data_IF_651535133589
#
_entry.id   IF_651535133589
#
_cell.length_a   1.000
_cell.length_b   1.000
_cell.length_c   1.000
_cell.angle_alpha   90.00
_cell.angle_beta   90.00
_cell.angle_gamma   90.00
#
_symmetry.space_group_name_H-M   'P 1'
#
loop_
_entity.id
_entity.type
_entity.pdbx_description
1 polymer ?
#
# COMPACT_ATOMS: atom_id res chain seq x y z
N UNK A 1 -32.92 0.80 -15.37
CA UNK A 1 -32.04 0.55 -16.10
C UNK A 1 -32.38 0.09 -17.02
N UNK A 2 -32.39 0.58 -17.63
CA UNK A 2 -33.28 0.23 -19.52
C UNK A 2 -32.50 -1.03 -20.09
N UNK A 3 -33.54 -1.69 -20.80
CA UNK A 3 -33.63 -2.66 -21.81
C UNK A 3 -32.51 -2.29 -23.02
N UNK A 4 -31.01 -1.69 -22.59
CA UNK A 4 -30.23 -0.91 -23.50
C UNK A 4 -29.13 -2.24 -23.91
N UNK A 5 -28.68 -3.32 -22.80
CA UNK A 5 -28.31 -4.70 -22.50
C UNK A 5 -29.06 -5.06 -23.91
N UNK A 6 -30.36 -5.77 -24.32
CA UNK A 6 -31.17 -6.30 -25.43
C UNK A 6 -31.32 -5.47 -26.36
N UNK A 7 -31.25 -4.25 -26.51
CA UNK A 7 -31.94 -3.38 -27.48
C UNK A 7 -33.75 -3.01 -27.55
N UNK A 8 -34.19 -3.93 -26.63
CA UNK A 8 -35.55 -4.44 -26.82
C UNK A 8 -36.43 -3.17 -25.95
N UNK A 9 -37.46 -3.00 -26.31
CA UNK A 9 -38.62 -2.00 -25.37
C UNK A 9 -38.97 -2.99 -24.07
N UNK A 10 -38.32 -2.94 -23.08
CA UNK A 10 -38.32 -4.02 -21.76
C UNK A 10 -39.32 -2.84 -21.18
N UNK A 11 -40.31 -3.49 -20.65
CA UNK A 11 -41.67 -3.11 -19.43
C UNK A 11 -41.19 -2.88 -18.39
N UNK A 12 -40.44 -3.27 -17.75
CA UNK A 12 -39.63 -3.50 -16.60
C UNK A 12 -39.02 -2.70 -15.82
N UNK A 13 -38.73 -1.90 -15.21
CA UNK A 13 -37.76 -0.59 -14.90
C UNK A 13 -36.21 -1.63 -14.06
N UNK A 14 -36.73 -2.23 -13.89
CA UNK A 14 -35.02 -3.22 -13.23
C UNK A 14 -34.74 -4.22 -14.57
N UNK A 15 -35.11 -3.81 -16.05
CA UNK A 15 -34.39 -4.74 -17.17
C UNK A 15 -35.22 -6.08 -17.56
N UNK A 16 -34.84 -6.73 -18.42
CA UNK A 16 -35.56 -7.88 -19.05
C UNK A 16 -34.82 -9.28 -17.90
N UNK A 17 -36.14 -10.35 -17.77
CA UNK A 17 -35.76 -11.53 -17.49
C UNK A 17 -34.21 -11.97 -17.29
N UNK A 18 -33.72 -12.27 -18.91
CA UNK A 18 -32.65 -12.76 -18.57
C UNK A 18 -31.45 -11.78 -18.28
N UNK A 19 -31.33 -10.49 -18.04
CA UNK A 19 -31.03 -9.55 -17.89
C UNK A 19 -30.76 -8.88 -16.55
N UNK A 20 -31.64 -8.66 -15.77
CA UNK A 20 -31.84 -7.68 -14.16
C UNK A 20 -30.73 -7.98 -13.36
N UNK A 21 -30.21 -9.57 -13.44
CA UNK A 21 -28.94 -9.80 -12.52
C UNK A 21 -27.40 -9.51 -13.29
N UNK A 22 -27.77 -8.60 -14.69
CA UNK A 22 -26.29 -8.25 -15.37
C UNK A 22 -25.55 -7.20 -14.74
N UNK A 23 -24.57 -7.59 -14.31
CA UNK A 23 -23.59 -6.09 -14.04
C UNK A 23 -23.82 -5.08 -15.23
N UNK A 24 -23.62 -4.22 -15.25
CA UNK A 24 -23.52 -3.12 -16.17
C UNK A 24 -22.05 -3.11 -16.12
N UNK A 25 -21.43 -3.30 -17.42
CA UNK A 25 -20.44 -2.99 -17.94
C UNK A 25 -19.27 -1.90 -18.30
N UNK A 26 -18.44 -1.63 -18.06
CA UNK A 26 -17.63 -0.26 -18.07
C UNK A 26 -16.58 -0.34 -18.71
N UNK A 27 -16.18 -0.01 -20.18
CA UNK A 27 -15.11 -0.06 -20.77
C UNK A 27 -14.04 -0.03 -20.02
N UNK A 28 -12.66 -1.43 -20.63
CA UNK A 28 -11.73 -1.54 -20.39
C UNK A 28 -10.75 -0.39 -20.26
N UNK A 29 -9.94 -0.05 -19.14
CA UNK A 29 -8.75 1.44 -19.57
C UNK A 29 -8.00 1.21 -20.24
N UNK A 30 -7.75 0.23 -20.54
CA UNK A 30 -6.82 0.08 -21.73
C UNK A 30 -7.07 -0.14 -22.93
N UNK A 31 -8.02 -1.27 -23.52
CA UNK A 31 -8.82 -1.55 -24.75
C UNK A 31 -10.05 -1.52 -24.75
N UNK A 32 -10.31 -0.31 -24.38
CA UNK A 32 -11.77 -0.06 -24.10
C UNK A 32 -13.00 -1.22 -24.08
N UNK A 33 -12.40 -2.44 -24.48
CA UNK A 33 -13.48 -3.90 -23.95
C UNK A 33 -14.03 -3.88 -22.83
N UNK A 34 -15.38 -4.30 -23.59
CA UNK A 34 -16.94 -3.95 -22.21
C UNK A 34 -16.08 -4.71 -20.86
N UNK A 35 -16.50 -4.35 -19.47
CA UNK A 35 -15.60 -5.29 -18.56
C UNK A 35 -16.65 -5.22 -17.60
N UNK A 36 -16.78 -6.30 -16.42
CA UNK A 36 -17.42 -6.31 -15.68
C UNK A 36 -16.81 -6.46 -13.96
N UNK A 37 -15.39 -6.36 -14.51
CA UNK A 37 -14.60 -6.02 -13.41
C UNK A 37 -14.48 -5.09 -12.26
N UNK A 38 -14.18 -4.60 -11.20
CA UNK A 38 -14.67 -3.80 -10.87
C UNK A 38 -13.18 -2.94 -10.93
N UNK A 39 -12.10 -3.09 -11.68
CA UNK A 39 -10.84 -2.44 -11.65
C UNK A 39 -11.19 -1.73 -13.30
N UNK A 40 -12.63 -1.45 -13.42
CA UNK A 40 -12.27 -1.65 -15.12
C UNK A 40 -11.31 -1.95 -16.23
N UNK A 41 -10.76 -3.13 -15.69
CA UNK A 41 -10.00 -3.99 -16.12
C UNK A 41 -10.12 -5.25 -16.96
N UNK A 42 -10.14 -5.24 -18.33
CA UNK A 42 -10.52 -6.95 -19.04
C UNK A 42 -9.55 -7.81 -18.57
N UNK A 43 -10.16 -9.59 -18.45
CA UNK A 43 -9.27 -10.04 -17.86
C UNK A 43 -7.80 -10.22 -18.11
N UNK A 44 -7.62 -10.09 -19.09
CA UNK A 44 -6.15 -9.92 -20.28
C UNK A 44 -5.35 -8.93 -19.63
N UNK A 45 -5.79 -7.20 -18.68
CA UNK A 45 -5.40 -6.78 -18.09
C UNK A 45 -5.19 -5.81 -16.70
N UNK A 46 -6.25 -7.52 -16.31
CA UNK A 46 -6.14 -7.36 -14.61
C UNK A 46 -4.84 -8.11 -14.07
N UNK A 47 -4.36 -8.54 -14.33
CA UNK A 47 -3.36 -9.44 -14.22
C UNK A 47 -2.25 -8.28 -13.43
N UNK A 48 -1.80 -7.37 -13.90
CA UNK A 48 -0.64 -6.42 -13.71
C UNK A 48 -1.18 -5.66 -12.39
N UNK A 49 -2.60 -5.04 -12.79
CA UNK A 49 -3.16 -4.67 -11.20
C UNK A 49 -3.34 -5.27 -10.43
N UNK A 50 -3.52 -6.72 -10.42
CA UNK A 50 -3.50 -7.15 -8.81
C UNK A 50 -2.11 -7.55 -8.35
N UNK A 51 -1.34 -7.57 -9.55
CA UNK A 51 0.32 -7.51 -8.52
C UNK A 51 0.47 -6.92 -8.07
N UNK A 52 0.30 -5.40 -8.97
CA UNK A 52 0.68 -4.25 -8.14
C UNK A 52 0.20 -4.04 -6.76
N UNK A 53 -1.09 -4.17 -6.70
CA UNK A 53 -2.39 -4.00 -5.38
C UNK A 53 -1.39 -5.14 -4.56
N UNK A 54 -1.04 -6.48 -4.94
CA UNK A 54 -0.30 -7.40 -3.82
C UNK A 54 1.20 -6.77 -3.30
N UNK A 55 2.00 -6.09 -4.03
CA UNK A 55 3.21 -5.27 -3.79
C UNK A 55 2.73 -4.21 -2.84
N UNK A 56 2.00 -3.54 -3.39
CA UNK A 56 1.82 -2.06 -2.86
C UNK A 56 1.53 -2.57 -1.08
N UNK A 57 0.48 -3.43 -1.02
CA UNK A 57 0.01 -4.11 0.69
C UNK A 57 1.22 -4.60 1.57
N UNK A 58 1.99 -5.29 0.69
CA UNK A 58 3.35 -5.95 1.41
C UNK A 58 4.14 -4.75 1.96
N UNK A 59 3.89 -3.85 0.95
CA UNK A 59 5.11 -2.34 1.52
C UNK A 59 4.27 -1.62 2.62
N UNK A 60 3.32 -1.45 2.13
CA UNK A 60 2.42 -0.81 3.32
C UNK A 60 2.67 -1.33 4.68
N UNK A 61 2.99 -2.83 4.47
CA UNK A 61 2.78 -3.82 6.14
C UNK A 61 4.21 -3.13 6.48
N UNK A 62 4.89 -3.58 5.83
CA UNK A 62 6.38 -3.40 6.19
C UNK A 62 7.03 -1.94 6.68
N UNK A 63 6.38 -0.57 5.86
CA UNK A 63 6.15 0.46 6.18
C UNK A 63 5.84 0.77 7.55
N UNK A 64 4.63 -0.20 7.79
CA UNK A 64 3.83 0.20 9.34
C UNK A 64 4.84 -0.84 10.50
N UNK A 65 5.31 -1.75 9.92
CA UNK A 65 6.07 -2.38 10.93
C UNK A 65 7.30 -1.28 11.46
N UNK A 66 8.13 -0.79 10.69
CA UNK A 66 8.97 0.28 10.72
C UNK A 66 8.76 1.55 11.44
N UNK A 67 7.68 1.86 10.77
CA UNK A 67 7.16 2.75 12.06
C UNK A 67 6.87 2.26 13.57
N UNK A 68 6.22 1.24 13.75
CA UNK A 68 6.32 0.62 15.33
C UNK A 68 7.34 0.68 15.89
N UNK A 69 8.61 0.27 15.03
CA UNK A 69 9.70 -0.32 15.77
C UNK A 69 10.50 1.63 16.14
N UNK A 70 10.13 2.85 14.57
CA UNK A 70 10.97 3.88 15.62
C UNK A 70 9.83 4.62 16.80
N UNK A 71 9.23 4.35 16.57
CA UNK A 71 7.80 4.70 18.12
C UNK A 71 8.63 4.03 19.53
N UNK A 72 8.91 2.88 19.41
CA UNK A 72 9.66 2.09 20.17
C UNK A 72 10.38 2.39 20.47
N UNK A 73 11.44 2.33 19.61
CA UNK A 73 12.92 2.99 19.92
C UNK A 73 13.18 4.77 20.49
N UNK A 74 12.08 5.62 20.02
CA UNK A 74 11.88 6.81 20.71
C UNK A 74 11.71 6.71 22.10
N UNK A 75 10.38 5.49 22.59
CA UNK A 75 10.22 5.47 23.56
C UNK A 75 10.90 5.28 24.59
N UNK A 76 11.87 4.10 23.84
CA UNK A 76 13.03 3.51 25.06
C UNK A 76 14.32 4.81 25.14
N UNK A 77 14.55 5.43 23.98
CA UNK A 77 15.42 6.54 24.83
C UNK A 77 14.34 7.63 25.82
N UNK A 78 13.18 8.06 26.24
CA UNK A 78 12.40 8.98 26.87
C UNK A 78 12.84 8.50 28.11
N UNK A 79 12.80 6.88 28.25
CA UNK A 79 12.85 6.11 29.75
C UNK A 79 13.97 5.70 29.81
N UNK A 80 15.15 5.81 29.10
CA UNK A 80 16.37 5.49 29.61
C UNK A 80 16.42 7.38 30.26
N UNK A 81 16.36 8.35 29.65
CA UNK A 81 16.65 9.77 30.44
C UNK A 81 16.65 9.63 31.67
N UNK A 82 14.84 8.91 31.62
CA UNK A 82 14.49 9.13 33.39
C UNK A 82 15.36 8.77 34.11
N UNK A 83 15.84 7.12 33.93
CA UNK A 83 16.15 6.76 34.83
C UNK A 83 17.70 7.17 35.19
N UNK A 84 18.54 8.23 34.69
CA UNK A 84 19.41 8.66 34.82
C UNK A 84 19.64 9.53 36.47
N UNK A 85 18.08 9.88 36.60
CA UNK A 85 18.21 10.77 37.59
C UNK A 85 17.91 9.87 39.36
N UNK A 86 17.73 8.40 39.30
CA UNK A 86 17.52 7.70 40.48
C UNK A 86 18.98 6.85 40.60
N UNK A 87 19.91 6.57 39.45
CA UNK A 87 21.41 5.68 39.98
C UNK A 87 22.73 6.45 39.65
N UNK A 88 24.00 6.19 40.60
CA UNK A 88 24.81 6.44 40.79
C UNK A 88 25.71 5.73 39.85
N UNK A 89 26.83 6.42 39.06
CA UNK A 89 27.62 5.88 38.25
C UNK A 89 27.63 4.74 37.48
N UNK A 90 27.11 3.86 36.95
CA UNK A 90 27.30 2.64 37.25
C UNK A 90 26.15 2.44 35.51
N UNK A 91 25.28 3.03 35.30
CA UNK A 91 24.39 2.98 33.90
C UNK A 91 25.08 3.89 32.83
N UNK A 92 26.20 4.70 32.86
CA UNK A 92 26.35 5.67 32.00
C UNK A 92 27.08 4.58 30.76
N UNK A 93 27.45 3.34 30.68
CA UNK A 93 28.14 2.60 29.41
C UNK A 93 27.16 1.86 28.85
N UNK A 94 26.01 1.58 29.57
CA UNK A 94 25.09 0.75 29.53
C UNK A 94 23.76 1.86 27.79
N UNK A 95 23.83 2.88 28.52
CA UNK A 95 22.74 3.94 27.58
C UNK A 95 23.84 4.24 26.68
N UNK A 96 24.78 4.73 26.49
CA UNK A 96 25.10 5.10 25.68
C UNK A 96 25.14 3.67 23.87
N UNK A 97 25.62 2.58 24.55
CA UNK A 97 25.59 1.33 23.67
C UNK A 97 23.98 1.07 23.20
N UNK A 98 22.96 1.93 24.14
CA UNK A 98 21.14 1.57 23.63
C UNK A 98 21.29 2.74 22.55
N UNK A 99 22.09 3.55 23.31
CA UNK A 99 21.45 5.23 21.73
C UNK A 99 22.27 4.71 20.86
N UNK A 100 23.05 4.59 20.74
CA UNK A 100 23.92 3.89 19.43
C UNK A 100 23.57 2.81 18.45
N UNK A 101 22.83 2.03 19.09
CA UNK A 101 22.04 0.94 18.54
C UNK A 101 20.63 1.51 17.63
N UNK A 102 20.33 2.25 18.70
CA UNK A 102 19.11 3.35 18.32
C UNK A 102 18.90 4.04 16.76
N UNK A 103 20.21 4.69 17.08
CA UNK A 103 20.82 5.67 15.85
C UNK A 103 20.95 5.02 14.51
N UNK A 104 21.46 3.92 15.04
CA UNK A 104 22.45 2.87 13.91
C UNK A 104 21.14 2.57 13.14
N UNK A 105 20.38 2.10 13.93
CA UNK A 105 18.68 1.43 13.13
C UNK A 105 17.99 2.26 12.35
N UNK A 106 17.52 3.26 13.37
CA UNK A 106 16.90 4.46 12.48
C UNK A 106 17.64 5.31 10.97
N UNK A 107 19.23 4.86 11.14
CA UNK A 107 19.50 5.42 10.04
C UNK A 107 19.40 4.63 8.75
N UNK A 108 19.73 3.29 8.88
CA UNK A 108 19.20 2.09 8.52
C UNK A 108 17.84 1.86 7.43
N UNK A 109 16.73 2.22 8.29
CA UNK A 109 15.26 2.82 7.87
C UNK A 109 15.28 3.79 6.78
N UNK A 110 16.16 5.03 7.66
CA UNK A 110 15.71 6.17 6.38
C UNK A 110 16.53 5.71 4.97
N UNK A 111 17.29 4.89 5.13
CA UNK A 111 18.01 4.60 3.96
C UNK A 111 17.25 3.73 2.78
N UNK A 112 16.69 2.61 3.68
CA UNK A 112 15.39 1.68 2.69
C UNK A 112 14.54 2.50 2.20
N UNK A 113 13.96 3.75 2.80
CA UNK A 113 12.95 4.40 2.65
C UNK A 113 13.54 5.09 1.37
N UNK A 114 14.68 5.79 0.85
CA UNK A 114 15.12 6.82 0.15
C UNK A 114 15.22 5.85 -0.93
N UNK A 115 15.84 4.73 -1.06
CA UNK A 115 16.52 3.57 -1.61
C UNK A 115 14.77 3.22 -2.73
N UNK A 116 13.78 3.17 -1.46
CA UNK A 116 12.45 2.80 -2.32
C UNK A 116 11.97 4.04 -2.99
N UNK A 117 11.96 5.17 -2.74
CA UNK A 117 11.59 6.06 -3.26
C UNK A 117 12.37 6.57 -4.87
N UNK A 118 13.65 5.93 -4.85
CA UNK A 118 14.36 6.52 -5.94
C UNK A 118 13.75 5.27 -6.91
N UNK A 119 13.75 4.37 -6.67
CA UNK A 119 13.36 3.01 -7.42
C UNK A 119 11.88 3.43 -8.27
N UNK A 120 10.77 3.92 -7.10
CA UNK A 120 9.59 4.36 -7.80
C UNK A 120 9.49 6.01 -8.57
N UNK A 121 10.72 6.59 -8.49
CA UNK A 121 10.62 7.51 -9.56
C UNK A 121 11.20 6.76 -11.20
N UNK A 122 11.72 6.39 -10.69
CA UNK A 122 12.39 5.20 -12.01
C UNK A 122 11.40 4.30 -12.85
N UNK A 123 10.55 3.56 -12.06
CA UNK A 123 9.90 2.72 -12.84
C UNK A 123 8.50 3.68 -13.03
N UNK A 124 7.77 4.85 -12.56
CA UNK A 124 6.85 5.46 -12.96
C UNK A 124 7.18 6.14 -14.65
N UNK A 125 8.56 6.35 -14.58
CA UNK A 125 9.05 7.27 -15.69
C UNK A 125 9.70 6.17 -16.77
N UNK A 126 9.69 5.08 -17.17
CA UNK A 126 9.88 4.50 -18.19
C UNK A 126 9.36 2.88 -18.37
N UNK A 127 9.05 1.68 -18.73
CA UNK A 127 8.77 1.75 -20.59
C UNK A 127 7.50 1.74 -21.26
N UNK A 128 6.95 2.54 -21.87
CA UNK A 128 5.94 1.97 -22.90
C UNK A 128 7.03 1.59 -24.37
N UNK A 129 7.26 0.48 -24.48
CA UNK A 129 7.30 -0.25 -25.49
C UNK A 129 6.51 -0.65 -26.16
#
# INVERSE_FOLDING_TARGET
MTGYICGRTCRRPEGCFEHWKAKPRIPCKVCSKPTSAEPGLCRKHSGTYYVTQYFNRLRDKANNDDLIRMKIDELLLELSANKTEEAGEQGHGFEKQLEERILERSRETLLKQEKNNIKYTIDDFGLFD
#
